data_IF_834146672742
#
_entry.id   IF_834146672742
#
_cell.length_a   1.000
_cell.length_b   1.000
_cell.length_c   1.000
_cell.angle_alpha   90.00
_cell.angle_beta   90.00
_cell.angle_gamma   90.00
#
_symmetry.space_group_name_H-M   'P 1'
#
loop_
_entity.id
_entity.type
_entity.pdbx_description
1 polymer ?
#
# COMPACT_ATOMS: atom_id res chain seq x y z
N UNK A 1 -2.08 7.99 19.07
CA UNK A 1 -1.53 7.03 18.20
C UNK A 1 -2.81 6.31 17.28
N UNK A 2 -2.52 5.94 16.21
CA UNK A 2 -3.54 4.44 15.17
C UNK A 2 -3.11 3.24 15.83
N UNK A 3 -2.82 2.51 17.07
CA UNK A 3 -2.68 1.59 16.90
C UNK A 3 -3.22 0.23 16.75
N UNK A 4 -2.83 -0.54 15.64
CA UNK A 4 -3.72 -1.47 15.19
C UNK A 4 -4.05 -2.44 16.44
N UNK A 5 -5.21 -2.68 16.95
CA UNK A 5 -5.59 -3.01 18.28
C UNK A 5 -5.72 -4.49 17.31
N UNK A 6 -5.73 -5.93 18.01
CA UNK A 6 -5.56 -6.78 17.35
C UNK A 6 -6.82 -7.73 18.14
N UNK A 7 -7.71 -7.77 17.69
CA UNK A 7 -9.51 -8.08 17.93
C UNK A 7 -9.49 -9.82 17.87
N UNK A 8 -10.57 -9.88 18.42
CA UNK A 8 -10.96 -11.79 18.09
C UNK A 8 -11.51 -11.97 16.68
N UNK A 9 -11.74 -13.16 16.17
CA UNK A 9 -12.20 -13.22 15.05
C UNK A 9 -13.42 -13.49 14.84
N UNK A 10 -14.47 -12.17 15.70
CA UNK A 10 -15.78 -13.00 15.72
C UNK A 10 -16.84 -12.16 15.93
N UNK A 11 -17.83 -12.17 15.36
CA UNK A 11 -19.10 -11.24 15.35
C UNK A 11 -19.53 -10.58 16.15
N UNK A 12 -18.78 -10.03 17.43
CA UNK A 12 -19.05 -9.85 18.89
C UNK A 12 -18.27 -8.48 18.24
N UNK A 13 -16.87 -8.61 17.73
CA UNK A 13 -16.04 -7.77 17.42
C UNK A 13 -16.39 -6.55 16.15
N UNK A 14 -17.57 -6.23 16.11
CA UNK A 14 -18.03 -5.29 15.29
C UNK A 14 -18.50 -3.77 15.44
N UNK A 15 -18.63 -2.74 15.00
CA UNK A 15 -18.69 -1.28 15.11
C UNK A 15 -20.53 -1.90 15.41
N UNK A 16 -21.18 -0.91 17.00
CA UNK A 16 -22.33 -1.12 17.29
C UNK A 16 -23.19 0.42 16.11
N UNK A 17 -22.59 1.23 15.30
CA UNK A 17 -22.66 2.08 15.41
C UNK A 17 -21.78 2.57 13.65
N UNK A 18 -22.64 3.37 12.79
CA UNK A 18 -21.82 4.11 11.61
C UNK A 18 -21.14 5.58 12.27
N UNK A 19 -19.37 5.51 11.92
CA UNK A 19 -18.93 6.64 11.11
C UNK A 19 -18.63 7.35 10.43
N UNK A 20 -19.10 8.49 10.19
CA UNK A 20 -18.71 9.48 9.19
C UNK A 20 -17.07 9.74 9.85
N UNK A 21 -16.52 9.48 9.10
CA UNK A 21 -14.90 10.41 8.90
C UNK A 21 -14.45 11.29 7.82
N UNK A 22 -15.37 11.62 7.21
CA UNK A 22 -15.15 13.11 5.93
C UNK A 22 -15.96 12.84 5.14
N UNK A 23 -16.37 13.71 3.92
CA UNK A 23 -17.22 13.35 2.61
C UNK A 23 -16.26 12.73 1.95
N UNK A 24 -17.33 11.57 1.74
CA UNK A 24 -16.69 10.54 0.54
C UNK A 24 -16.24 9.04 1.48
N UNK A 25 -16.01 9.25 3.13
CA UNK A 25 -15.36 7.97 3.67
C UNK A 25 -16.50 7.87 4.93
N UNK A 26 -16.49 6.37 5.38
CA UNK A 26 -17.52 6.73 6.28
C UNK A 26 -17.15 4.68 6.73
N UNK A 27 -17.49 4.58 7.66
CA UNK A 27 -17.39 3.34 8.45
C UNK A 27 -18.86 3.08 8.80
N UNK A 28 -19.16 1.65 8.40
CA UNK A 28 -20.65 1.59 8.31
C UNK A 28 -20.87 0.80 9.91
N UNK A 29 -21.86 0.26 10.14
CA UNK A 29 -22.42 -0.81 11.32
C UNK A 29 -22.07 -2.01 10.71
N UNK A 30 -21.74 -2.81 11.98
CA UNK A 30 -21.39 -4.10 11.45
C UNK A 30 -19.42 -3.95 10.75
N UNK A 31 -19.06 -2.64 10.76
CA UNK A 31 -17.55 -3.18 10.08
C UNK A 31 -16.67 -4.14 11.39
N UNK A 32 -15.80 -4.41 11.11
CA UNK A 32 -14.52 -5.40 12.11
C UNK A 32 -13.98 -4.40 12.92
N UNK A 33 -14.36 -4.00 13.81
CA UNK A 33 -13.38 -3.08 15.08
C UNK A 33 -11.87 -3.19 14.67
N UNK A 34 -11.01 -3.79 14.25
CA UNK A 34 -9.62 -3.81 13.51
C UNK A 34 -9.33 -3.04 11.98
N UNK A 35 -10.51 -2.58 11.54
CA UNK A 35 -10.41 -1.69 10.30
C UNK A 35 -10.49 -0.40 11.10
N UNK A 36 -10.83 0.07 12.40
CA UNK A 36 -11.71 0.90 13.18
C UNK A 36 -10.55 2.09 13.21
N UNK A 37 -10.31 3.47 14.45
CA UNK A 37 -8.94 3.71 14.43
C UNK A 37 -7.81 3.63 13.86
N UNK A 38 -7.87 3.39 12.54
CA UNK A 38 -6.79 3.43 11.60
C UNK A 38 -6.49 5.14 11.01
N UNK A 39 -4.97 4.83 10.84
CA UNK A 39 -4.86 6.68 9.95
C UNK A 39 -5.86 7.04 8.98
N UNK A 40 -5.99 8.63 8.50
CA UNK A 40 -6.73 8.81 7.32
C UNK A 40 -6.26 8.03 5.94
N UNK A 41 -4.64 7.60 5.55
CA UNK A 41 -4.21 7.20 4.33
C UNK A 41 -4.77 6.12 4.65
N UNK A 42 -5.13 4.51 5.75
CA UNK A 42 -5.77 3.54 5.55
C UNK A 42 -7.19 3.68 4.54
N UNK A 43 -7.53 4.36 4.98
CA UNK A 43 -9.42 4.60 4.93
C UNK A 43 -9.60 4.93 2.93
N UNK A 44 -8.13 6.07 2.75
CA UNK A 44 -7.79 6.43 1.04
C UNK A 44 -7.38 5.16 0.00
N UNK A 45 -6.86 4.61 0.99
CA UNK A 45 -5.90 3.54 -0.05
C UNK A 45 -6.30 2.34 -0.22
N UNK A 46 -7.12 1.68 0.89
CA UNK A 46 -7.50 0.43 1.04
C UNK A 46 -8.66 -0.22 0.89
N UNK A 47 -9.42 -0.50 0.37
CA UNK A 47 -10.83 -1.35 0.29
C UNK A 47 -10.36 -2.55 1.35
N UNK A 48 -11.42 -2.70 2.62
CA UNK A 48 -11.74 -3.70 3.28
C UNK A 48 -13.00 -4.26 2.67
N UNK A 49 -13.29 -5.33 3.51
CA UNK A 49 -14.69 -6.73 3.70
C UNK A 49 -15.09 -5.45 4.72
N UNK A 50 -16.72 -5.27 4.20
CA UNK A 50 -17.62 -4.04 4.81
C UNK A 50 -17.11 -2.34 4.91
N UNK A 51 -16.19 -2.22 3.78
CA UNK A 51 -15.74 -1.04 3.41
C UNK A 51 -17.10 -0.30 2.78
N UNK A 52 -17.22 0.86 3.00
CA UNK A 52 -18.70 1.46 2.22
C UNK A 52 -18.46 1.94 1.18
N UNK A 53 -18.61 2.21 0.03
CA UNK A 53 -18.47 2.09 -1.11
C UNK A 53 -19.57 3.11 -1.89
N UNK A 54 -18.96 4.47 -2.21
CA UNK A 54 -20.26 5.60 -2.91
C UNK A 54 -21.20 5.33 -4.11
N UNK A 55 -19.72 4.92 -5.19
CA UNK A 55 -20.12 5.10 -6.45
C UNK A 55 -21.75 6.22 -6.89
N UNK A 56 -21.28 7.43 -6.63
CA UNK A 56 -21.96 8.27 -6.60
C UNK A 56 -22.62 8.87 -8.03
N UNK A 57 -22.26 8.52 -8.86
CA UNK A 57 -22.48 8.96 -10.26
C UNK A 57 -23.36 7.99 -10.92
N UNK A 58 -23.75 6.80 -10.54
CA UNK A 58 -24.68 5.78 -10.73
C UNK A 58 -26.48 6.21 -9.75
N UNK A 59 -27.58 6.10 -10.81
CA UNK A 59 -28.60 6.02 -9.92
C UNK A 59 -29.34 4.68 -9.69
N UNK A 60 -28.80 3.61 -9.96
CA UNK A 60 -29.20 2.48 -9.27
C UNK A 60 -28.99 2.24 -8.00
N UNK A 61 -30.05 2.22 -7.07
CA UNK A 61 -29.93 1.84 -5.69
C UNK A 61 -29.11 0.43 -5.30
N UNK A 62 -29.20 -0.27 -6.10
CA UNK A 62 -28.51 -1.76 -5.67
C UNK A 62 -26.88 -1.46 -5.92
N UNK A 63 -25.87 -0.38 -6.38
CA UNK A 63 -24.85 -0.02 -6.83
C UNK A 63 -24.34 1.35 -6.27
N UNK A 64 -25.76 1.92 -5.83
CA UNK A 64 -24.83 3.40 -5.17
C UNK A 64 -25.19 3.34 -3.69
N UNK A 65 -24.07 3.60 -2.90
CA UNK A 65 -23.65 3.77 -1.55
C UNK A 65 -23.83 2.16 -0.84
N UNK A 66 -23.06 1.79 -1.24
CA UNK A 66 -23.07 0.05 -0.98
C UNK A 66 -22.12 -0.64 0.23
N UNK A 67 -22.47 -1.10 0.95
CA UNK A 67 -21.18 -1.93 1.81
C UNK A 67 -20.12 -3.23 0.69
N UNK A 68 -19.24 -2.83 0.33
CA UNK A 68 -18.56 -4.33 -0.16
C UNK A 68 -18.09 -5.34 0.40
N UNK A 69 -18.15 -6.52 0.52
CA UNK A 69 -17.79 -7.37 1.48
C UNK A 69 -17.36 -9.06 0.36
N UNK A 70 -16.18 -9.54 0.93
CA UNK A 70 -15.17 -10.23 0.30
C UNK A 70 -15.00 -11.53 0.52
N UNK A 71 -15.73 -12.34 1.55
CA UNK A 71 -16.27 -13.46 1.73
C UNK A 71 -16.95 -14.21 1.13
N UNK A 72 -16.28 -15.29 0.85
CA UNK A 72 -17.33 -16.57 0.00
C UNK A 72 -18.69 -16.28 0.02
N UNK A 73 -19.68 -16.11 -1.22
CA UNK A 73 -20.87 -15.73 -1.01
C UNK A 73 -21.15 -14.35 -0.44
N UNK A 74 -20.24 -13.63 -0.89
CA UNK A 74 -20.75 -11.73 -0.20
C UNK A 74 -20.73 -11.43 -1.70
N UNK A 75 -21.19 -10.22 -2.07
CA UNK A 75 -21.57 -9.18 -3.00
C UNK A 75 -20.55 -9.33 -3.98
N UNK A 76 -19.20 -9.03 -3.56
CA UNK A 76 -17.81 -9.39 -4.29
C UNK A 76 -16.84 -10.00 -3.63
N UNK A 77 -17.56 -11.20 -3.19
CA UNK A 77 -16.66 -12.33 -2.53
C UNK A 77 -16.61 -13.55 -4.02
N UNK A 78 -16.15 -14.17 -3.95
CA UNK A 78 -15.93 -15.20 -5.05
C UNK A 78 -16.69 -15.59 -6.06
N UNK A 79 -17.85 -16.49 -5.16
CA UNK A 79 -19.12 -16.36 -6.14
C UNK A 79 -19.81 -15.62 -7.06
N UNK A 80 -19.52 -14.60 -6.69
CA UNK A 80 -20.49 -13.45 -7.40
C UNK A 80 -19.09 -12.89 -8.68
N UNK A 81 -18.20 -13.40 -8.97
CA UNK A 81 -17.21 -12.95 -9.88
C UNK A 81 -17.91 -13.24 -10.65
N UNK A 82 -17.60 -12.79 -11.79
CA UNK A 82 -17.39 -12.89 -13.24
C UNK A 82 -16.09 -13.23 -14.20
N UNK A 83 -15.80 -14.64 -14.64
CA UNK A 83 -14.40 -15.17 -15.20
C UNK A 83 -13.61 -14.96 -14.28
N UNK A 84 -13.79 -15.77 -12.69
CA UNK A 84 -13.16 -15.92 -11.98
C UNK A 84 -12.14 -14.69 -11.64
N UNK A 85 -12.43 -13.57 -11.36
CA UNK A 85 -12.26 -11.90 -11.36
C UNK A 85 -12.21 -11.31 -10.09
N UNK A 86 -11.71 -12.00 -8.82
CA UNK A 86 -12.44 -11.51 -7.58
C UNK A 86 -10.94 -11.25 -6.64
N UNK A 87 -11.46 -10.63 -5.59
CA UNK A 87 -10.10 -10.54 -4.40
C UNK A 87 -9.99 -11.41 -4.05
N UNK A 88 -8.04 -11.78 -3.51
CA UNK A 88 -8.20 -12.99 -3.34
C UNK A 88 -6.68 -12.56 -2.42
N UNK A 89 -7.06 -11.53 -1.53
CA UNK A 89 -6.05 -11.19 -0.54
C UNK A 89 -7.11 -10.58 0.75
N UNK A 90 -8.34 -10.66 0.58
CA UNK A 90 -9.24 -9.84 1.35
C UNK A 90 -8.99 -8.11 1.39
N UNK A 91 -7.96 -7.59 0.59
CA UNK A 91 -7.97 -6.47 0.18
C UNK A 91 -7.91 -5.88 -0.77
N UNK A 92 -8.92 -4.51 -1.22
CA UNK A 92 -8.46 -4.06 -2.81
C UNK A 92 -7.76 -2.83 -2.52
N UNK A 93 -7.21 -2.52 -3.51
CA UNK A 93 -6.53 -0.60 -3.99
C UNK A 93 -7.85 0.06 -3.91
N UNK A 94 -7.99 1.17 -3.14
CA UNK A 94 -8.97 2.04 -3.58
C UNK A 94 -8.57 3.62 -3.68
N UNK A 95 -6.84 3.24 -3.33
CA UNK A 95 -6.40 4.67 -4.08
C UNK A 95 -6.80 5.10 -5.88
N UNK A 96 -6.48 6.55 -5.81
CA UNK A 96 -7.47 6.96 -7.15
C UNK A 96 -8.87 6.69 -7.61
N UNK A 97 -9.84 6.32 -6.48
CA UNK A 97 -11.04 6.06 -6.72
C UNK A 97 -11.76 7.22 -6.34
N UNK A 98 -12.57 7.87 -6.98
CA UNK A 98 -13.34 8.95 -6.59
C UNK A 98 -14.45 8.72 -6.44
N UNK A 99 -15.22 9.40 -5.05
CA UNK A 99 -16.45 8.59 -4.93
C UNK A 99 -17.83 8.82 -5.71
N UNK A 100 -17.39 9.69 -6.79
CA UNK A 100 -18.11 9.69 -7.61
C UNK A 100 -18.13 8.67 -8.75
N UNK A 101 -17.43 7.51 -8.92
CA UNK A 101 -16.53 6.51 -9.87
C UNK A 101 -17.78 5.87 -9.70
N UNK A 102 -18.43 4.85 -11.12
CA UNK A 102 -19.15 3.83 -10.51
C UNK A 102 -18.71 3.44 -12.42
N UNK A 103 -18.23 1.98 -12.34
CA UNK A 103 -18.31 0.98 -13.15
C UNK A 103 -19.37 0.73 -14.02
N UNK A 104 -20.56 0.41 -13.24
CA UNK A 104 -21.59 0.09 -14.07
C UNK A 104 -23.16 0.47 -13.52
N UNK A 105 -23.94 0.50 -14.25
CA UNK A 105 -25.27 0.92 -13.88
C UNK A 105 -26.03 2.08 -14.37
N UNK A 106 -26.90 2.76 -14.47
CA UNK A 106 -27.44 3.57 -15.35
C UNK A 106 -26.95 4.97 -15.05
N UNK A 107 -26.08 5.58 -15.50
CA UNK A 107 -25.97 7.20 -15.52
C UNK A 107 -24.18 7.09 -14.82
N UNK A 108 -23.70 5.74 -14.99
CA UNK A 108 -21.89 5.49 -14.30
C UNK A 108 -20.96 6.02 -14.94
N UNK A 109 -20.51 6.79 -14.18
CA UNK A 109 -19.49 8.03 -14.83
C UNK A 109 -18.40 7.51 -14.24
N UNK A 110 -16.74 7.60 -14.59
CA UNK A 110 -15.46 7.80 -14.12
C UNK A 110 -15.10 8.95 -14.31
N UNK A 111 -14.72 9.63 -13.41
CA UNK A 111 -13.49 10.92 -13.45
C UNK A 111 -12.51 10.35 -13.95
N UNK A 112 -11.97 11.37 -14.54
CA UNK A 112 -10.31 10.73 -15.46
C UNK A 112 -9.10 11.82 -14.29
N UNK A 113 -8.13 10.95 -13.64
CA UNK A 113 -7.60 11.22 -12.47
C UNK A 113 -5.74 11.14 -13.24
N UNK A 114 -5.42 12.09 -13.33
CA UNK A 114 -3.71 12.22 -13.37
C UNK A 114 -2.88 11.48 -12.33
N UNK A 115 -2.25 10.30 -13.13
CA UNK A 115 -1.42 9.65 -12.63
C UNK A 115 -0.05 10.23 -12.20
N UNK A 116 0.63 11.13 -10.88
CA UNK A 116 1.84 11.46 -10.65
C UNK A 116 2.41 10.34 -11.14
N UNK A 117 3.60 11.23 -11.50
CA UNK A 117 5.29 10.45 -12.02
C UNK A 117 6.09 10.95 -10.87
N UNK A 118 6.21 12.76 -10.09
CA UNK A 118 6.82 12.78 -9.30
C UNK A 118 5.80 13.99 -8.87
N UNK A 119 5.86 14.03 -7.07
CA UNK A 119 4.88 14.70 -6.67
C UNK A 119 5.92 15.06 -5.19
N UNK A 120 5.44 16.30 -4.78
CA UNK A 120 6.34 16.79 -3.68
C UNK A 120 6.48 15.74 -2.11
N UNK A 121 5.48 15.16 -1.58
CA UNK A 121 5.74 14.61 -0.65
C UNK A 121 7.09 13.44 -1.17
N UNK A 122 7.12 13.05 -2.04
CA UNK A 122 8.19 11.80 -2.37
C UNK A 122 9.85 12.73 -2.39
N UNK A 123 9.61 14.03 -2.52
CA UNK A 123 11.49 14.47 -2.45
C UNK A 123 11.27 14.84 -1.21
N UNK A 124 9.88 15.28 -0.36
CA UNK A 124 10.56 15.77 1.19
C UNK A 124 10.61 13.99 1.50
N UNK A 125 10.40 12.88 1.16
CA UNK A 125 10.73 11.59 1.67
C UNK A 125 12.37 11.31 1.58
N UNK A 126 12.79 11.84 -0.27
CA UNK A 126 14.19 11.82 -0.70
C UNK A 126 15.27 12.41 0.13
N UNK A 127 14.83 13.24 0.33
CA UNK A 127 15.36 14.44 1.16
C UNK A 127 15.82 14.09 2.52
N UNK A 128 14.83 13.72 3.08
CA UNK A 128 15.26 13.27 4.66
C UNK A 128 15.66 12.11 4.51
N UNK A 129 15.86 10.85 3.76
CA UNK A 129 16.22 9.52 3.19
C UNK A 129 17.52 10.15 3.37
N UNK A 130 18.09 10.52 2.13
CA UNK A 130 19.32 11.30 1.76
C UNK A 130 20.19 12.34 2.91
N UNK A 131 19.43 12.71 4.12
CA UNK A 131 20.17 13.74 4.81
C UNK A 131 20.75 12.86 5.95
N UNK A 132 19.79 11.78 6.24
CA UNK A 132 20.40 10.43 6.94
C UNK A 132 21.35 9.63 6.72
N UNK A 133 21.49 9.44 5.79
CA UNK A 133 22.36 8.25 5.18
C UNK A 133 23.30 9.32 4.76
N UNK A 134 23.88 10.74 5.37
CA UNK A 134 25.32 11.37 5.26
C UNK A 134 25.70 10.64 6.52
N UNK A 135 27.29 10.27 5.70
CA UNK A 135 28.24 9.20 6.86
C UNK A 135 29.19 10.19 7.11
N UNK A 136 29.54 11.36 7.12
CA UNK A 136 30.00 12.74 6.86
C UNK A 136 30.20 13.91 6.63
N UNK A 137 30.41 14.78 7.09
CA UNK A 137 30.40 16.64 6.58
C UNK A 137 30.83 16.02 4.88
N UNK A 138 29.91 17.03 4.06
CA UNK A 138 30.39 17.42 2.51
C UNK A 138 30.61 18.88 2.73
N UNK A 139 31.17 19.19 1.80
CA UNK A 139 31.44 20.49 1.31
C UNK A 139 31.38 20.75 -0.27
N UNK A 140 30.53 21.49 -0.58
CA UNK A 140 29.72 21.95 -2.27
C UNK A 140 29.98 22.98 -1.91
N UNK A 141 30.10 24.00 -3.09
CA UNK A 141 29.86 25.61 -2.62
C UNK A 141 29.88 26.12 -1.42
N UNK A 142 30.70 26.26 -0.60
CA UNK A 142 30.80 27.03 0.35
C UNK A 142 29.79 26.44 1.10
N UNK A 143 29.09 25.24 0.98
CA UNK A 143 27.94 25.16 2.06
C UNK A 143 28.23 23.76 2.48
N UNK A 144 28.61 23.40 3.90
CA UNK A 144 28.73 22.23 5.16
C UNK A 144 26.94 21.42 4.68
N UNK A 145 27.42 19.90 4.58
CA UNK A 145 25.85 19.25 4.46
C UNK A 145 26.18 17.75 5.55
N UNK A 146 25.58 17.72 6.70
CA UNK A 146 25.59 16.53 7.12
C UNK A 146 24.67 16.21 7.56
N UNK A 147 24.74 14.79 8.60
CA UNK A 147 23.22 14.58 9.14
C UNK A 147 22.65 15.26 9.72
N UNK A 148 21.13 15.95 9.47
CA UNK A 148 21.10 16.77 10.27
C UNK A 148 19.28 16.77 10.91
N UNK A 149 19.12 16.40 12.15
CA UNK A 149 18.24 15.61 12.45
C UNK A 149 17.06 16.94 12.61
N UNK A 150 16.82 18.03 12.56
CA UNK A 150 16.03 18.63 12.80
C UNK A 150 15.62 19.06 11.66
N UNK A 151 16.53 19.25 10.59
CA UNK A 151 15.72 19.32 9.13
C UNK A 151 15.27 18.08 8.80
N UNK A 152 15.25 16.74 9.06
CA UNK A 152 14.73 15.70 8.72
C UNK A 152 13.43 15.42 9.28
N UNK A 153 13.78 15.77 10.35
CA UNK A 153 12.25 16.24 11.24
C UNK A 153 11.07 16.93 10.85
N UNK A 154 11.99 18.33 10.24
CA UNK A 154 11.20 19.13 9.45
C UNK A 154 10.39 19.12 8.63
N UNK A 155 11.22 18.54 7.38
CA UNK A 155 10.61 17.79 6.14
C UNK A 155 10.02 16.65 6.31
N UNK A 156 9.90 15.57 6.97
CA UNK A 156 9.27 14.38 7.28
C UNK A 156 8.14 14.74 7.96
N UNK A 157 8.12 15.59 8.66
CA UNK A 157 7.08 15.87 9.74
C UNK A 157 5.47 16.10 8.58
N UNK A 158 5.96 17.38 7.69
CA UNK A 158 5.36 17.80 6.82
C UNK A 158 4.37 16.72 6.12
N UNK A 159 4.80 15.56 5.86
CA UNK A 159 4.10 14.61 5.22
C UNK A 159 2.73 14.32 6.26
N UNK A 160 3.57 13.55 7.46
CA UNK A 160 2.42 12.84 8.38
C UNK A 160 1.74 13.71 8.90
N UNK A 161 2.02 15.50 9.40
CA UNK A 161 0.68 16.32 9.72
C UNK A 161 -0.02 16.46 8.75
N UNK A 162 0.31 16.67 7.32
CA UNK A 162 -0.98 16.38 6.40
C UNK A 162 -2.16 15.26 6.77
N UNK A 163 -1.26 14.22 6.69
CA UNK A 163 -1.80 13.08 7.09
C UNK A 163 -2.83 12.87 8.23
N UNK A 164 -2.37 14.11 9.18
CA UNK A 164 -2.65 13.81 10.60
C UNK A 164 -2.37 12.74 11.53
N UNK A 165 -1.42 12.59 11.51
CA UNK A 165 -0.49 11.67 12.29
C UNK A 165 0.38 12.49 13.23
N UNK A 166 0.99 12.06 14.28
CA UNK A 166 1.89 12.45 15.08
C UNK A 166 3.50 12.47 14.18
N UNK A 167 4.43 13.36 14.36
CA UNK A 167 5.68 13.62 13.79
C UNK A 167 6.44 12.71 14.81
N UNK A 168 7.61 12.22 14.01
CA UNK A 168 8.84 12.03 14.83
C UNK A 168 8.90 11.95 15.94
N UNK A 169 9.50 11.25 16.56
CA UNK A 169 9.90 10.88 18.01
C UNK A 169 11.59 11.12 18.53
N UNK A 170 11.95 11.07 19.34
CA UNK A 170 13.69 11.28 19.69
C UNK A 170 14.34 9.92 19.10
N UNK A 171 13.72 8.65 19.75
CA UNK A 171 13.65 7.18 19.15
C UNK A 171 13.76 7.34 18.32
N UNK A 172 12.60 7.44 17.04
CA UNK A 172 12.90 7.83 15.44
C UNK A 172 14.03 7.80 14.67
N UNK A 173 14.99 8.97 15.64
CA UNK A 173 16.10 9.68 15.11
C UNK A 173 17.35 9.30 15.90
N UNK A 174 17.50 8.51 16.83
CA UNK A 174 18.43 8.25 17.89
C UNK A 174 19.58 7.38 16.49
N UNK A 175 19.77 6.44 15.63
CA UNK A 175 20.03 6.16 14.60
C UNK A 175 20.08 6.39 13.52
N UNK A 176 20.72 6.43 12.25
CA UNK A 176 20.63 5.91 10.95
C UNK A 176 19.45 4.81 10.57
N UNK A 177 19.72 3.92 11.17
CA UNK A 177 19.31 2.46 11.14
C UNK A 177 17.65 3.24 11.75
N UNK A 178 17.47 3.44 12.90
CA UNK A 178 16.08 3.79 13.09
C UNK A 178 15.11 4.64 12.96
N UNK A 179 15.74 5.71 11.83
CA UNK A 179 15.46 6.29 10.86
C UNK A 179 14.79 5.68 9.75
N UNK A 180 16.19 5.08 9.25
CA UNK A 180 15.84 4.17 7.87
C UNK A 180 14.91 3.04 7.70
N UNK A 181 14.15 2.53 9.08
CA UNK A 181 12.93 1.55 8.69
C UNK A 181 11.59 2.50 9.19
N UNK A 182 11.29 3.68 9.71
CA UNK A 182 10.71 4.49 9.91
C UNK A 182 10.68 5.35 8.50
N UNK A 183 11.31 5.86 7.56
CA UNK A 183 11.44 6.38 6.37
C UNK A 183 11.23 5.40 5.04
N UNK A 184 10.96 3.95 5.56
CA UNK A 184 10.94 2.95 4.76
C UNK A 184 9.34 2.32 4.86
N UNK A 185 8.67 2.79 5.87
CA UNK A 185 7.53 2.46 6.43
C UNK A 185 6.75 3.10 5.60
N UNK A 186 7.14 4.88 6.30
CA UNK A 186 6.32 6.27 5.53
C UNK A 186 6.00 6.19 4.12
N UNK A 187 7.69 5.83 3.57
CA UNK A 187 7.62 5.75 1.77
C UNK A 187 6.76 4.66 1.56
N UNK A 188 6.34 3.70 1.75
CA UNK A 188 5.08 3.03 1.77
C UNK A 188 3.80 3.14 2.18
N UNK A 189 3.81 3.62 2.76
CA UNK A 189 2.36 3.90 3.00
C UNK A 189 1.99 4.99 2.26
N UNK A 190 2.83 6.21 2.31
CA UNK A 190 2.82 7.20 1.40
C UNK A 190 2.70 7.32 -0.18
N UNK A 191 3.33 6.35 -0.51
CA UNK A 191 3.60 6.16 -2.20
C UNK A 191 3.20 4.62 -2.30
N UNK A 192 2.46 3.71 -1.66
CA UNK A 192 1.42 3.35 -2.07
C UNK A 192 0.58 2.78 -3.43
N UNK A 193 0.77 1.88 -4.30
CA UNK A 193 0.46 2.34 -5.68
C UNK A 193 0.63 3.74 -6.91
N UNK A 194 2.13 3.72 -6.19
CA UNK A 194 2.44 5.39 -7.07
C UNK A 194 3.79 4.30 -7.59
N UNK A 195 4.20 3.12 -7.79
CA UNK A 195 5.36 2.11 -8.80
C UNK A 195 6.33 2.35 -7.98
N UNK A 196 6.64 2.72 -6.68
CA UNK A 196 8.13 3.30 -5.95
C UNK A 196 8.86 1.91 -5.37
N UNK A 197 7.15 1.04 -4.95
CA UNK A 197 7.50 -0.21 -3.64
C UNK A 197 8.69 -0.77 -4.46
N UNK A 198 8.25 -1.60 -6.08
CA UNK A 198 9.33 -2.21 -6.74
C UNK A 198 10.46 -1.94 -6.66
N UNK A 199 11.15 -0.39 -6.68
CA UNK A 199 12.52 0.05 -7.23
C UNK A 199 12.84 0.23 -5.11
N UNK A 200 12.23 0.53 -4.23
CA UNK A 200 12.46 0.87 -2.88
C UNK A 200 13.10 -0.26 -2.48
N UNK A 201 12.38 -1.69 -2.05
CA UNK A 201 13.19 -2.76 -2.01
C UNK A 201 14.14 -3.35 -2.77
N UNK A 202 14.69 -2.77 -4.05
CA UNK A 202 15.73 -3.16 -4.53
C UNK A 202 17.00 -2.67 -3.76
N UNK A 203 16.80 -0.89 -4.41
CA UNK A 203 17.69 -0.14 -4.07
C UNK A 203 17.95 -0.46 -2.26
N UNK A 204 17.13 -0.77 -1.42
CA UNK A 204 17.51 -1.05 0.16
C UNK A 204 17.98 -2.61 0.40
N UNK A 205 18.00 -3.34 -1.09
CA UNK A 205 18.64 -4.89 -0.65
C UNK A 205 17.84 -5.48 -0.22
N UNK A 206 16.55 -5.53 0.11
CA UNK A 206 15.65 -5.88 1.49
C UNK A 206 14.75 -7.27 0.35
N UNK A 207 14.96 -6.87 -1.28
CA UNK A 207 13.83 -7.61 -2.13
C UNK A 207 14.40 -9.06 -1.78
N UNK A 208 15.56 -9.82 -1.59
CA UNK A 208 15.23 -10.67 -1.44
C UNK A 208 14.28 -11.58 0.02
N UNK A 209 14.78 -10.70 1.11
CA UNK A 209 14.55 -11.41 2.12
C UNK A 209 12.63 -10.87 2.88
N UNK A 210 12.22 -9.93 1.86
CA UNK A 210 10.74 -9.80 1.31
C UNK A 210 10.11 -10.97 0.73
N UNK A 211 10.39 -11.53 -0.23
CA UNK A 211 10.27 -12.45 -1.64
C UNK A 211 10.12 -14.17 -0.71
N UNK A 212 10.79 -13.42 0.33
CA UNK A 212 11.20 -15.60 0.56
C UNK A 212 9.67 -15.65 1.82
N UNK A 213 9.14 -14.12 2.47
CA UNK A 213 7.93 -14.08 3.25
C UNK A 213 7.11 -14.71 1.90
N UNK A 214 5.91 -15.64 3.19
CA UNK A 214 5.19 -16.30 2.46
C UNK A 214 3.56 -14.58 2.37
N UNK A 215 3.16 -14.26 1.27
CA UNK A 215 2.07 -13.20 1.29
C UNK A 215 1.03 -13.57 2.26
N UNK A 216 0.62 -12.75 3.11
CA UNK A 216 -1.00 -13.19 3.81
C UNK A 216 -1.50 -12.16 3.75
N UNK A 217 -2.60 -12.81 3.72
CA UNK A 217 -4.23 -12.26 3.75
C UNK A 217 -5.14 -12.54 4.59
N UNK A 218 -6.29 -12.26 3.74
CA UNK A 218 -7.84 -12.73 4.34
C UNK A 218 -8.47 -14.28 4.21
N UNK A 219 -9.39 -15.35 4.25
CA UNK A 219 -9.25 -16.65 3.75
C UNK A 219 -10.85 -16.26 3.37
N UNK A 220 -10.55 -16.05 2.05
CA UNK A 220 -11.60 -15.43 0.94
C UNK A 220 -12.45 -16.45 0.64
N UNK A 221 -12.08 -18.18 0.64
CA UNK A 221 -12.70 -18.87 0.61
C UNK A 221 -13.83 -19.50 1.84
N UNK A 222 -13.51 -18.89 2.60
CA UNK A 222 -15.05 -18.90 3.67
C UNK A 222 -15.53 -18.17 3.60
N UNK A 223 -16.85 -18.81 4.36
CA UNK A 223 -18.51 -18.04 3.57
C UNK A 223 -18.67 -17.59 5.83
N UNK A 224 -18.23 -17.93 6.17
CA UNK A 224 -18.68 -17.63 7.74
C UNK A 224 -17.46 -16.04 7.76
N UNK A 225 -17.75 -15.34 8.69
CA UNK A 225 -17.06 -14.33 9.09
C UNK A 225 -15.85 -14.64 10.41
N UNK A 226 -15.72 -15.77 10.93
CA UNK A 226 -15.04 -16.20 11.44
C UNK A 226 -13.75 -16.62 10.75
N UNK A 227 -14.31 -17.79 9.77
CA UNK A 227 -12.48 -18.03 9.00
C UNK A 227 -12.57 -17.10 8.14
N UNK A 228 -13.36 -15.94 7.43
CA UNK A 228 -12.91 -15.07 6.87
C UNK A 228 -12.17 -13.90 7.29
N UNK A 229 -11.83 -13.75 8.43
CA UNK A 229 -11.36 -12.60 9.13
C UNK A 229 -9.81 -13.25 9.38
N UNK A 230 -9.63 -14.38 9.84
CA UNK A 230 -8.64 -15.16 10.10
C UNK A 230 -7.36 -14.78 9.36
N UNK A 231 -5.79 -14.00 9.66
CA UNK A 231 -4.90 -14.18 8.58
C UNK A 231 -4.73 -15.58 7.94
N UNK A 232 -4.40 -15.53 6.59
CA UNK A 232 -3.88 -16.74 6.32
C UNK A 232 -2.67 -16.59 5.16
N UNK A 233 -2.09 -17.75 4.66
CA UNK A 233 -1.01 -17.94 4.06
C UNK A 233 -2.15 -17.57 2.21
N UNK A 234 -2.03 -16.94 1.65
CA UNK A 234 -2.70 -16.63 0.33
C UNK A 234 -2.39 -17.97 -0.48
N UNK A 235 -2.85 -18.39 -0.76
CA UNK A 235 -2.54 -20.37 -1.26
C UNK A 235 -3.22 -20.24 -3.03
N UNK A 236 -2.83 -19.16 -3.89
CA UNK A 236 -2.84 -18.90 -5.01
C UNK A 236 -1.51 -19.30 -5.89
N UNK A 237 -2.43 -20.41 -6.49
CA UNK A 237 -0.71 -20.86 -7.14
C UNK A 237 0.35 -19.67 -7.79
N UNK A 238 -0.28 -18.50 -8.51
CA UNK A 238 0.06 -17.50 -9.16
C UNK A 238 1.42 -16.74 -7.59
N UNK A 239 0.94 -17.03 -6.15
CA UNK A 239 1.55 -16.18 -5.26
C UNK A 239 2.38 -16.77 -4.44
N UNK A 240 1.96 -18.32 -4.44
CA UNK A 240 2.93 -19.44 -3.54
C UNK A 240 4.02 -20.02 -4.59
N UNK A 241 3.71 -19.71 -6.11
CA UNK A 241 4.72 -20.26 -6.70
C UNK A 241 5.91 -18.93 -7.46
N UNK A 242 5.63 -17.88 -6.15
CA UNK A 242 6.88 -17.19 -6.31
C UNK A 242 8.36 -17.99 -6.14
N UNK A 243 8.72 -17.68 -7.05
CA UNK A 243 10.42 -18.15 -7.36
C UNK A 243 11.38 -16.65 -7.32
N UNK A 244 11.78 -16.22 -5.96
CA UNK A 244 13.36 -15.24 -6.33
C UNK A 244 14.53 -15.70 -6.50
N UNK A 245 14.94 -15.32 -7.34
CA UNK A 245 16.76 -15.48 -7.06
C UNK A 245 17.05 -14.05 -7.12
N UNK A 246 18.60 -14.34 -6.97
CA UNK A 246 19.44 -13.31 -6.58
C UNK A 246 19.78 -12.11 -7.96
N UNK A 247 20.03 -12.91 -9.28
CA UNK A 247 19.78 -12.54 -10.52
C UNK A 247 18.66 -11.14 -10.95
N UNK A 248 17.73 -11.89 -10.08
CA UNK A 248 16.07 -10.94 -10.50
C UNK A 248 16.01 -9.42 -9.72
N UNK A 249 17.18 -8.95 -9.08
CA UNK A 249 17.41 -7.57 -8.54
C UNK A 249 17.80 -6.82 -9.93
N UNK A 250 18.01 -7.53 -11.08
CA UNK A 250 18.49 -6.33 -12.00
C UNK A 250 17.42 -7.57 -13.64
N UNK A 251 16.86 -6.56 -14.18
CA UNK A 251 16.07 -7.12 -15.23
C UNK A 251 17.15 -7.93 -16.38
N UNK A 252 16.60 -8.98 -17.06
CA UNK A 252 17.50 -9.40 -18.36
C UNK A 252 17.70 -8.38 -19.31
N UNK A 253 18.60 -7.86 -20.10
CA UNK A 253 18.98 -7.57 -21.60
C UNK A 253 17.99 -8.23 -22.32
N UNK A 254 17.18 -8.28 -23.08
CA UNK A 254 16.81 -8.68 -24.24
C UNK A 254 18.20 -8.91 -25.33
N UNK A 255 17.87 -10.62 -25.05
CA UNK A 255 18.99 -11.53 -26.00
C UNK A 255 19.97 -10.84 -27.39
N UNK A 256 18.62 -10.47 -28.23
CA UNK A 256 18.66 -9.40 -29.34
C UNK A 256 19.41 -8.28 -29.60
N UNK A 257 19.50 -7.57 -28.69
CA UNK A 257 20.14 -6.20 -28.21
C UNK A 257 21.32 -6.93 -27.78
N UNK A 258 21.89 -7.83 -26.94
CA UNK A 258 23.17 -8.36 -26.59
C UNK A 258 23.87 -8.81 -27.86
N UNK A 259 22.84 -9.40 -29.08
CA UNK A 259 23.61 -10.05 -29.64
C UNK A 259 24.32 -8.60 -31.14
N UNK A 260 23.89 -7.85 -31.38
CA UNK A 260 23.81 -6.93 -32.40
C UNK A 260 25.58 -6.22 -31.49
N UNK A 261 25.63 -6.21 -30.33
CA UNK A 261 27.01 -5.59 -30.17
C UNK A 261 27.78 -6.35 -29.57
N UNK A 262 28.82 -7.47 -29.89
CA UNK A 262 29.93 -8.06 -29.19
C UNK A 262 30.24 -7.73 -27.99
N UNK A 263 30.66 -6.85 -28.11
CA UNK A 263 31.16 -6.04 -26.34
C UNK A 263 30.29 -5.61 -25.47
N UNK A 264 29.44 -5.80 -25.69
CA UNK A 264 28.02 -5.87 -24.19
C UNK A 264 28.22 -6.97 -23.88
N UNK A 265 27.91 -6.90 -22.62
CA UNK A 265 27.59 -8.06 -21.40
C UNK A 265 26.26 -8.03 -21.16
N UNK A 266 25.66 -9.32 -20.57
CA UNK A 266 24.50 -9.29 -19.55
C UNK A 266 24.61 -8.92 -18.24
N UNK A 267 23.47 -8.36 -18.02
CA UNK A 267 23.18 -7.95 -16.25
C UNK A 267 23.60 -9.17 -15.68
N UNK A 268 24.12 -8.89 -14.35
CA UNK A 268 24.70 -10.29 -13.26
C UNK A 268 23.72 -11.61 -13.02
N UNK A 269 24.06 -12.94 -13.46
CA UNK A 269 23.58 -13.84 -13.12
C UNK A 269 22.99 -14.34 -14.50
N UNK A 270 22.52 -13.52 -15.16
CA UNK A 270 21.60 -13.96 -16.63
C UNK A 270 22.76 -14.50 -17.30
N UNK A 271 22.00 -15.40 -18.58
CA UNK A 271 22.36 -15.92 -19.57
C UNK A 271 22.85 -14.89 -20.90
N UNK A 272 23.75 -15.16 -21.39
CA UNK A 272 24.10 -14.02 -22.65
C UNK A 272 23.46 -15.54 -23.95
#
# INVERSE_FOLDING_TARGET
>A
AYPYISRPYDKTCVTTEGKVLSEGYKISQGTYLAYTNREPRFYVNIGYSHAWWAMGSTTESAKKNVNIDYWNGANSGKNHSNNNVYNITGYTSRKYINPQDAMSGSGARQKDKSFPIIRYAEILLAYAEALNNLTQAYEIDGQTYTRDTEAIKYYFNQIRYRAGIPGLTADDLITVEAFNKVVQRERLIELFWEGQRYYDIRRWGIVEDLEREPLMGLNVEQAEWEGFYQPTVIQYKSIIERDFKPKMVWLPLHLDEIRKVSVLDQNPGWDK
#
